data_IF_457630533842
#
_entry.id   IF_457630533842
#
_cell.length_a   1.000
_cell.length_b   1.000
_cell.length_c   1.000
_cell.angle_alpha   90.00
_cell.angle_beta   90.00
_cell.angle_gamma   90.00
#
_symmetry.space_group_name_H-M   'P 1'
#
loop_
_entity.id
_entity.type
_entity.pdbx_description
1 polymer ?
#
# COMPACT_ATOMS: atom_id res chain seq x y z
N UNK A 1 7.72 -5.20 -2.19
CA UNK A 1 5.73 -5.46 -3.18
C UNK A 1 6.69 -5.66 -4.36
N UNK A 2 6.62 -6.54 -5.51
CA UNK A 2 6.58 -6.53 -6.69
C UNK A 2 5.17 -5.58 -7.47
N UNK A 3 5.22 -5.71 -8.96
CA UNK A 3 4.36 -4.81 -9.25
C UNK A 3 3.54 -6.28 -9.35
N UNK A 4 1.97 -6.25 -9.74
CA UNK A 4 0.74 -7.47 -10.60
C UNK A 4 0.39 -6.95 -12.30
N UNK A 5 0.92 -7.23 -12.86
CA UNK A 5 1.24 -7.38 -13.94
C UNK A 5 -0.25 -7.78 -14.90
N UNK A 6 -0.19 -8.91 -14.51
CA UNK A 6 -1.33 -9.81 -14.60
C UNK A 6 -3.17 -9.22 -15.45
N UNK A 7 -3.38 -7.54 -14.13
CA UNK A 7 -4.42 -7.26 -14.18
C UNK A 7 -4.26 -5.78 -14.75
N UNK A 8 -3.72 -5.93 -15.59
CA UNK A 8 -2.93 -4.83 -16.57
C UNK A 8 -3.92 -3.82 -17.18
N UNK A 9 -4.75 -4.39 -17.90
CA UNK A 9 -6.07 -3.58 -18.59
C UNK A 9 -6.10 -2.31 -18.30
N UNK A 10 -6.58 -1.81 -16.95
CA UNK A 10 -6.93 -0.99 -15.95
C UNK A 10 -5.81 0.23 -15.29
N UNK A 11 -4.56 -0.48 -15.53
CA UNK A 11 -3.47 0.17 -14.56
C UNK A 11 -2.60 0.65 -15.71
N UNK A 12 -1.99 1.92 -14.69
CA UNK A 12 -0.87 2.93 -14.58
C UNK A 12 0.04 2.31 -14.55
N UNK A 13 0.42 1.43 -13.71
CA UNK A 13 1.21 0.89 -12.74
C UNK A 13 2.66 0.76 -13.58
N UNK A 14 2.70 0.70 -14.86
CA UNK A 14 3.63 0.59 -15.91
C UNK A 14 4.53 1.86 -16.13
N UNK A 15 4.12 2.94 -15.96
CA UNK A 15 4.44 3.90 -15.76
C UNK A 15 4.64 4.61 -13.91
N UNK A 16 3.92 4.22 -13.67
CA UNK A 16 4.29 5.01 -12.04
C UNK A 16 4.52 4.75 -11.15
N UNK A 17 4.48 2.84 -11.78
CA UNK A 17 5.52 2.00 -10.25
C UNK A 17 7.18 2.33 -10.47
N UNK A 18 7.69 2.90 -9.57
CA UNK A 18 9.23 2.64 -9.79
C UNK A 18 9.78 0.73 -9.09
N UNK A 19 10.10 0.20 -9.47
CA UNK A 19 10.29 -1.33 -9.33
C UNK A 19 11.95 -1.63 -8.38
N UNK A 20 12.66 -0.19 -8.65
CA UNK A 20 13.70 0.02 -7.70
C UNK A 20 13.72 0.61 -6.60
N UNK A 21 12.56 1.20 -6.31
CA UNK A 21 12.34 1.47 -4.82
C UNK A 21 10.75 1.11 -4.33
N UNK A 22 10.49 0.39 -5.13
CA UNK A 22 9.03 0.02 -4.82
C UNK A 22 7.95 0.48 -4.11
N UNK A 23 7.87 1.86 -4.67
CA UNK A 23 7.33 3.11 -4.72
C UNK A 23 6.27 3.48 -6.33
N UNK A 24 4.78 4.14 -5.46
CA UNK A 24 4.20 4.79 -6.83
C UNK A 24 4.45 6.27 -6.99
N UNK A 25 4.88 6.47 -7.57
CA UNK A 25 5.10 7.99 -8.49
C UNK A 25 3.63 8.88 -8.48
N UNK A 26 2.98 9.68 -7.62
CA UNK A 26 1.58 10.24 -8.01
C UNK A 26 1.43 11.11 -8.66
N UNK A 27 2.65 12.15 -9.17
CA UNK A 27 3.02 13.04 -10.22
C UNK A 27 2.11 12.70 -11.75
N UNK A 28 1.95 11.40 -12.15
CA UNK A 28 1.36 11.07 -13.46
C UNK A 28 -0.11 11.64 -13.38
N UNK A 29 -0.49 11.35 -12.14
CA UNK A 29 -1.73 11.34 -11.57
C UNK A 29 -2.10 13.24 -12.00
N UNK A 30 -4.10 13.34 -12.15
CA UNK A 30 -4.60 14.46 -12.11
C UNK A 30 -5.29 14.43 -10.93
N UNK A 31 -5.66 15.54 -10.37
CA UNK A 31 -6.73 15.48 -9.43
C UNK A 31 -7.75 15.59 -9.73
N UNK A 32 -8.12 14.52 -8.76
CA UNK A 32 -9.61 14.16 -9.18
C UNK A 32 -9.76 12.89 -9.76
N UNK A 33 -8.31 12.14 -9.92
CA UNK A 33 -8.46 10.98 -10.15
C UNK A 33 -8.85 9.66 -9.38
N UNK A 34 -9.45 8.85 -9.88
CA UNK A 34 -10.05 8.10 -8.65
C UNK A 34 -8.91 6.80 -8.65
N UNK A 35 -8.22 6.97 -7.22
CA UNK A 35 -7.50 5.61 -6.99
C UNK A 35 -7.87 4.50 -5.91
N UNK A 36 -7.12 3.21 -6.54
CA UNK A 36 -7.06 2.11 -5.74
C UNK A 36 -6.09 1.47 -6.04
N UNK A 37 -5.85 0.71 -4.78
CA UNK A 37 -4.66 -0.11 -4.24
C UNK A 37 -5.09 -1.29 -3.59
N UNK A 38 -4.33 -2.62 -4.33
CA UNK A 38 -4.44 -3.83 -4.00
C UNK A 38 -2.92 -4.46 -3.58
N UNK A 39 -2.95 -4.73 -2.47
CA UNK A 39 -1.50 -5.78 -1.69
C UNK A 39 -1.76 -7.33 -1.54
N UNK A 40 -0.81 -7.85 -2.27
CA UNK A 40 -0.97 -9.24 -2.14
C UNK A 40 0.30 -9.82 -1.44
N UNK A 41 0.18 -10.13 0.21
CA UNK A 41 1.40 -10.71 0.74
C UNK A 41 0.72 -11.76 1.83
N UNK A 42 1.70 -12.66 2.31
CA UNK A 42 1.07 -13.83 2.96
C UNK A 42 2.10 -13.20 4.66
N UNK A 43 1.30 -13.77 5.36
CA UNK A 43 1.28 -13.26 6.97
C UNK A 43 1.31 -14.27 7.93
N UNK A 44 2.37 -14.24 8.70
CA UNK A 44 2.46 -15.62 10.03
C UNK A 44 2.68 -14.93 11.65
N UNK A 45 1.54 -14.50 11.75
CA UNK A 45 1.65 -13.70 13.43
C UNK A 45 2.00 -14.95 14.57
N UNK A 46 3.28 -14.09 15.05
CA UNK A 46 4.04 -14.65 15.72
C UNK A 46 3.56 -15.05 16.89
N UNK A 47 2.59 -14.44 17.61
CA UNK A 47 2.00 -14.36 18.88
C UNK A 47 0.60 -14.40 19.11
N UNK A 48 -0.33 -14.32 19.95
CA UNK A 48 -1.63 -14.54 19.23
C UNK A 48 -2.09 -12.89 19.73
N UNK A 49 -3.47 -12.21 19.50
CA UNK A 49 -3.62 -11.50 19.60
C UNK A 49 -3.07 -10.43 18.38
N UNK A 50 -2.78 -10.25 17.70
CA UNK A 50 -2.07 -9.12 16.96
C UNK A 50 -2.96 -8.48 15.86
N UNK A 51 -2.60 -7.46 16.06
CA UNK A 51 -3.57 -6.34 15.17
C UNK A 51 -2.24 -5.96 14.04
N UNK A 52 -2.72 -6.13 12.64
CA UNK A 52 -1.96 -5.82 11.69
C UNK A 52 -2.55 -4.27 10.64
N UNK A 53 -1.85 -3.21 10.22
CA UNK A 53 -2.62 -2.37 9.70
C UNK A 53 -1.53 -2.23 7.97
N UNK A 54 -2.70 -2.10 7.34
CA UNK A 54 -1.94 -2.15 5.76
C UNK A 54 -2.14 -0.89 5.12
N UNK A 55 -1.37 0.23 4.51
CA UNK A 55 -1.01 1.33 4.50
C UNK A 55 -0.51 1.82 2.87
N UNK A 56 -0.43 2.96 3.57
CA UNK A 56 0.61 3.57 2.38
C UNK A 56 1.32 4.94 2.75
N UNK A 57 2.81 5.00 3.19
CA UNK A 57 3.66 5.66 3.60
C UNK A 57 3.97 6.83 2.50
N UNK A 58 2.75 8.11 2.69
CA UNK A 58 3.52 8.93 1.74
C UNK A 58 4.79 9.21 2.06
N UNK A 59 5.41 10.08 0.77
CA UNK A 59 6.62 11.10 0.80
C UNK A 59 6.45 12.16 -0.04
N UNK A 60 6.26 13.31 1.07
CA UNK A 60 6.11 14.55 1.03
C UNK A 60 7.12 15.39 0.81
N UNK A 61 7.26 16.48 -0.01
CA UNK A 61 8.41 17.39 -0.09
C UNK A 61 7.95 19.12 0.33
N UNK A 62 8.26 19.72 1.19
CA UNK A 62 7.01 21.10 1.68
C UNK A 62 8.46 22.00 0.60
N UNK A 63 7.95 23.43 0.74
CA UNK A 63 8.72 24.23 0.23
C UNK A 63 10.19 24.90 0.26
N UNK A 64 9.98 24.26 1.36
CA UNK A 64 12.06 24.12 1.38
C UNK A 64 13.04 22.57 0.92
N UNK A 65 12.20 22.09 0.37
CA UNK A 65 12.72 20.62 0.16
C UNK A 65 12.63 19.58 1.06
N UNK A 66 12.39 19.75 2.24
CA UNK A 66 12.30 18.73 3.04
C UNK A 66 11.21 17.76 3.00
N UNK A 67 11.90 16.47 3.07
CA UNK A 67 11.21 15.30 3.01
C UNK A 67 10.01 15.02 4.57
N UNK A 68 9.04 14.58 4.39
CA UNK A 68 7.86 14.06 5.34
C UNK A 68 7.11 13.02 4.76
N UNK A 69 7.42 12.31 5.87
CA UNK A 69 6.68 10.65 5.78
C UNK A 69 5.41 10.53 6.85
N UNK A 70 4.45 10.20 6.15
CA UNK A 70 2.90 10.03 6.60
C UNK A 70 2.70 8.54 6.38
N UNK A 71 2.22 7.67 7.61
CA UNK A 71 1.77 6.65 7.23
C UNK A 71 -0.23 6.97 7.23
N UNK A 72 -0.95 6.17 5.91
CA UNK A 72 -2.06 6.00 5.92
C UNK A 72 -2.29 5.17 5.95
N UNK A 73 -3.79 4.59 6.79
CA UNK A 73 -4.38 3.65 6.67
C UNK A 73 -5.33 3.32 5.57
N UNK A 74 -5.08 2.22 4.21
CA UNK A 74 -5.59 2.22 3.65
C UNK A 74 -7.16 1.14 3.56
N UNK A 75 -7.33 0.71 5.04
CA UNK A 75 -8.42 -0.10 5.10
C UNK A 75 -8.79 -0.15 6.88
N UNK A 76 -9.53 -1.24 7.04
CA UNK A 76 -9.81 -1.73 8.09
C UNK A 76 -8.44 -2.41 8.53
N UNK A 77 -7.93 -2.64 10.05
CA UNK A 77 -7.17 -3.39 10.63
C UNK A 77 -7.47 -4.92 10.32
N UNK A 78 -6.12 -5.53 9.82
CA UNK A 78 -6.40 -7.38 10.77
C UNK A 78 -6.13 -7.64 11.69
N UNK A 79 -7.17 -8.23 12.43
CA UNK A 79 -7.22 -8.82 13.84
C UNK A 79 -6.38 -10.06 13.93
N UNK A 80 -5.98 -11.15 13.85
CA UNK A 80 -5.68 -12.52 14.58
C UNK A 80 -5.27 -12.36 15.42
N UNK A 81 -6.49 -13.51 16.22
CA UNK A 81 -6.83 -13.77 16.85
C UNK A 81 -5.96 -14.85 17.82
N UNK A 82 -6.14 -15.63 19.23
CA UNK A 82 -5.68 -17.09 19.66
C UNK A 82 -6.11 -18.11 18.21
N UNK A 83 -4.66 -18.62 18.68
CA UNK A 83 -5.16 -20.02 18.25
C UNK A 83 -4.13 -20.09 16.21
N UNK A 84 -4.57 -18.60 15.97
CA UNK A 84 -3.66 -18.32 14.72
C UNK A 84 -2.16 -18.13 14.35
N UNK A 85 -1.12 -17.91 16.17
CA UNK A 85 -0.14 -17.84 16.02
C UNK A 85 0.77 -19.06 14.99
N UNK A 86 1.49 -18.99 14.15
CA UNK A 86 2.22 -20.11 13.48
C UNK A 86 1.30 -20.33 12.00
N UNK A 87 0.42 -19.62 12.14
CA UNK A 87 -0.45 -20.32 10.85
C UNK A 87 -0.28 -18.61 9.56
N UNK A 88 0.23 -19.40 8.16
CA UNK A 88 0.24 -18.52 7.45
C UNK A 88 -1.16 -17.91 7.00
N UNK A 89 -1.49 -17.04 6.58
CA UNK A 89 -2.22 -16.29 5.63
C UNK A 89 -2.24 -15.93 4.45
N UNK A 90 -2.91 -15.89 3.26
CA UNK A 90 -2.90 -15.06 2.14
C UNK A 90 -3.50 -13.85 2.18
N UNK A 91 -3.51 -12.70 2.52
CA UNK A 91 -4.14 -11.52 2.64
C UNK A 91 -3.63 -10.78 1.08
N UNK A 92 -5.02 -9.84 0.81
CA UNK A 92 -5.00 -9.24 -0.25
C UNK A 92 -6.21 -8.09 -0.17
N UNK A 93 -5.81 -7.40 0.46
CA UNK A 93 -6.79 -5.95 1.02
C UNK A 93 -6.38 -4.98 -0.09
N UNK A 94 -8.04 -4.55 -0.31
CA UNK A 94 -8.60 -3.85 -1.48
C UNK A 94 -8.57 -2.51 -0.87
N UNK A 95 -7.81 -1.42 -0.92
CA UNK A 95 -8.42 0.10 -0.83
C UNK A 95 -9.61 0.61 -1.71
N UNK A 96 -10.31 0.85 -1.01
CA UNK A 96 -11.67 1.24 -1.54
C UNK A 96 -10.96 2.96 -2.19
N UNK A 97 -11.44 3.39 -3.47
CA UNK A 97 -11.43 4.60 -4.37
C UNK A 97 -10.74 5.73 -2.97
N UNK A 98 -10.19 6.75 -3.31
CA UNK A 98 -9.63 7.94 -3.10
C UNK A 98 -9.88 9.04 -3.84
N UNK A 99 -10.42 10.11 -4.04
CA UNK A 99 -9.80 10.99 -5.12
C UNK A 99 -8.17 12.06 -5.13
N UNK A 100 -7.47 11.67 -6.27
CA UNK A 100 -5.96 12.34 -5.85
C UNK A 100 -6.43 13.78 -5.76
N UNK A 101 -5.63 14.08 -4.54
CA UNK A 101 -5.43 15.56 -4.30
C UNK A 101 -4.53 16.13 -4.73
N UNK A 102 -4.07 17.81 -4.78
CA UNK A 102 -2.70 18.42 -4.94
C UNK A 102 -1.70 17.85 -4.12
N UNK A 103 -2.01 17.79 -3.03
CA UNK A 103 -0.78 17.26 -2.38
C UNK A 103 -0.76 15.82 -2.69
N UNK A 104 -1.27 14.67 -2.72
CA UNK A 104 -1.11 13.35 -3.88
C UNK A 104 -0.20 13.35 -4.78
N UNK A 105 -0.28 14.67 -5.47
CA UNK A 105 0.12 14.03 -7.13
C UNK A 105 1.50 14.91 -7.23
N UNK A 106 1.73 15.35 -5.94
CA UNK A 106 3.17 16.16 -5.58
C UNK A 106 4.07 14.83 -4.87
N UNK A 107 3.36 13.80 -4.21
CA UNK A 107 4.05 12.60 -3.29
C UNK A 107 4.66 11.69 -3.99
N UNK A 108 5.36 10.72 -2.96
CA UNK A 108 5.21 8.87 -3.75
C UNK A 108 4.40 8.70 -2.61
N UNK A 109 4.14 7.25 -2.77
CA UNK A 109 3.49 6.37 -2.12
C UNK A 109 4.16 4.70 -2.45
N UNK A 110 4.34 4.50 -0.67
CA UNK A 110 4.95 3.17 -0.49
C UNK A 110 4.32 2.51 0.22
N UNK A 111 3.36 1.22 -0.36
CA UNK A 111 2.56 -0.12 0.49
C UNK A 111 3.75 -0.43 1.35
N UNK A 112 3.00 -0.36 2.49
CA UNK A 112 3.32 -0.52 4.13
C UNK A 112 2.49 -1.22 4.63
N UNK A 113 3.10 -2.01 5.67
CA UNK A 113 2.56 -2.83 6.75
C UNK A 113 3.58 -2.46 8.13
N UNK A 114 2.41 -2.98 8.92
CA UNK A 114 2.66 -2.56 10.41
C UNK A 114 1.58 -3.45 11.43
N UNK A 115 2.75 -3.49 12.45
CA UNK A 115 1.83 -4.37 13.37
C UNK A 115 2.06 -4.09 15.06
N UNK A 116 1.29 -4.39 15.51
CA UNK A 116 1.56 -4.13 16.96
C UNK A 116 2.52 -5.00 17.75
N UNK A 117 2.96 -6.08 17.09
CA UNK A 117 3.18 -7.39 17.60
C UNK A 117 4.05 -8.02 16.45
N UNK A 118 5.30 -8.67 16.22
CA UNK A 118 6.41 -9.57 15.33
C UNK A 118 5.20 -10.19 15.14
N UNK A 119 5.32 -10.20 13.14
CA UNK A 119 4.97 -11.09 12.20
C UNK A 119 5.76 -11.39 11.50
N UNK A 120 5.70 -12.47 10.65
CA UNK A 120 6.96 -12.40 9.44
C UNK A 120 5.89 -11.97 8.21
N UNK A 121 6.28 -11.40 7.41
CA UNK A 121 5.33 -10.79 6.21
C UNK A 121 6.41 -11.23 4.99
N UNK A 122 5.54 -12.16 4.08
CA UNK A 122 6.33 -12.14 2.64
C UNK A 122 5.47 -11.09 1.73
N UNK A 123 6.01 -9.96 1.27
CA UNK A 123 5.43 -9.05 0.31
C UNK A 123 5.02 -9.80 -1.31
N UNK A 124 4.34 -9.76 -1.70
CA UNK A 124 4.35 -10.56 -3.12
C UNK A 124 4.16 -9.38 -4.01
N UNK A 125 2.78 -9.17 -4.31
CA UNK A 125 2.46 -8.03 -5.40
C UNK A 125 1.80 -6.75 -4.93
N UNK A 126 1.88 -5.92 -5.75
CA UNK A 126 0.69 -4.39 -5.65
C UNK A 126 0.28 -4.11 -7.03
N UNK A 127 -0.63 -3.50 -6.90
CA UNK A 127 -1.37 -3.34 -8.00
C UNK A 127 -2.17 -1.91 -7.81
N UNK A 128 -1.97 -0.79 -8.96
CA UNK A 128 -2.63 0.26 -8.43
C UNK A 128 -3.77 0.64 -9.83
N UNK A 129 -4.49 0.82 -9.62
CA UNK A 129 -5.80 1.59 -11.25
C UNK A 129 -6.21 2.52 -10.71
N UNK A 130 -6.20 3.22 -11.68
CA UNK A 130 -6.50 4.50 -12.18
C UNK A 130 -7.64 4.71 -12.56
N UNK A 131 -9.26 5.41 -12.33
CA UNK A 131 -10.54 5.63 -13.09
C UNK A 131 -10.48 7.23 -13.36
N UNK A 132 -10.52 7.61 -14.49
CA UNK A 132 -10.90 9.53 -15.45
C UNK A 132 -11.83 9.03 -15.64
#
# INVERSE_FOLDING_TARGET
FGENTAYNAASTSGTIFNAATGSYRMDELNVGDFCQFRFDFNLTPQFANTTVEVGLIWATRDASNNVTFTFALTGEPLFYGAGTTGQTFLNRPVTTAYLASDEDVNARALPAIRADQPVFIQPLTTLFTVGR
#
